data_IF_026055254232
#
_entry.id   IF_026055254232
#
_cell.length_a   1.000
_cell.length_b   1.000
_cell.length_c   1.000
_cell.angle_alpha   90.00
_cell.angle_beta   90.00
_cell.angle_gamma   90.00
#
_symmetry.space_group_name_H-M   'P 1'
#
loop_
_entity.id
_entity.type
_entity.pdbx_description
1 polymer ?
#
# COMPACT_ATOMS: atom_id res chain seq x y z
N UNK A 1 30.54 8.28 5.39
CA UNK A 1 29.79 7.89 6.23
C UNK A 1 28.32 7.80 6.29
N UNK A 2 28.18 7.76 4.94
CA UNK A 2 26.88 7.99 4.21
C UNK A 2 26.23 5.94 3.82
N UNK A 3 27.28 5.07 3.56
CA UNK A 3 27.14 3.88 3.41
C UNK A 3 27.14 2.83 4.37
N UNK A 4 27.66 2.70 5.61
CA UNK A 4 27.09 2.55 6.94
C UNK A 4 26.18 2.59 7.40
N UNK A 5 25.62 3.74 7.68
CA UNK A 5 24.63 3.82 7.88
C UNK A 5 23.58 3.46 7.31
N UNK A 6 23.69 3.17 5.87
CA UNK A 6 22.51 2.98 4.49
C UNK A 6 22.75 0.91 5.26
N UNK A 7 23.93 0.42 5.52
CA UNK A 7 23.99 -0.93 5.17
C UNK A 7 23.19 -1.23 6.77
N UNK A 8 23.52 -0.31 8.16
CA UNK A 8 22.50 -1.01 8.89
C UNK A 8 21.14 -1.15 8.91
N UNK A 9 20.65 0.45 8.11
CA UNK A 9 19.12 0.70 7.72
C UNK A 9 19.15 -1.02 7.23
N UNK A 10 19.73 -1.06 5.77
CA UNK A 10 19.40 -1.76 4.86
C UNK A 10 19.17 -3.70 5.77
N UNK A 11 19.83 -3.66 7.00
CA UNK A 11 20.19 -5.02 7.38
C UNK A 11 18.75 -5.00 8.82
N UNK A 12 18.31 -3.37 9.51
CA UNK A 12 17.26 -3.15 10.12
C UNK A 12 15.99 -4.05 9.43
N UNK A 13 15.35 -3.83 8.29
CA UNK A 13 14.02 -3.44 7.49
C UNK A 13 13.90 -4.81 6.37
N UNK A 14 15.40 -5.56 6.45
CA UNK A 14 15.60 -6.83 5.43
C UNK A 14 14.92 -7.79 6.58
N UNK A 15 13.75 -8.42 5.78
CA UNK A 15 13.52 -9.61 6.19
C UNK A 15 14.14 -10.85 6.05
N UNK A 16 15.29 -10.81 5.15
CA UNK A 16 15.88 -12.05 5.06
C UNK A 16 17.36 -12.41 5.71
N UNK A 17 17.56 -10.50 6.88
CA UNK A 17 19.06 -10.50 7.55
C UNK A 17 18.43 -10.48 8.90
N UNK A 18 17.00 -10.15 9.28
CA UNK A 18 16.68 -9.47 10.37
C UNK A 18 15.24 -10.39 10.94
N UNK A 19 15.56 -11.36 12.02
CA UNK A 19 14.31 -12.20 11.94
C UNK A 19 13.09 -11.47 12.76
N UNK A 20 13.80 -10.45 13.18
CA UNK A 20 12.20 -9.89 13.58
C UNK A 20 11.61 -8.74 12.67
N UNK A 21 12.25 -8.48 11.61
CA UNK A 21 11.67 -8.20 10.40
C UNK A 21 10.66 -9.31 9.68
N UNK A 22 11.22 -10.12 10.29
CA UNK A 22 10.62 -11.68 8.83
C UNK A 22 9.53 -11.86 9.96
N UNK A 23 9.26 -12.32 11.03
CA UNK A 23 8.35 -12.20 12.23
C UNK A 23 6.72 -11.48 11.54
N UNK A 24 7.39 -9.71 11.92
CA UNK A 24 6.82 -8.98 11.53
C UNK A 24 5.77 -9.21 9.91
N UNK A 25 6.37 -9.28 8.70
CA UNK A 25 6.55 -9.72 7.80
C UNK A 25 5.34 -10.17 7.24
N UNK A 26 5.64 -11.68 8.26
CA UNK A 26 4.71 -13.01 8.27
C UNK A 26 3.38 -12.57 9.29
N UNK A 27 3.90 -11.94 10.08
CA UNK A 27 2.40 -11.46 11.00
C UNK A 27 1.24 -10.80 9.87
N UNK A 28 1.79 -10.08 8.91
CA UNK A 28 1.40 -8.66 8.17
C UNK A 28 0.65 -9.83 7.21
N UNK A 29 1.31 -10.56 6.55
CA UNK A 29 0.82 -11.49 5.01
C UNK A 29 -0.05 -12.49 6.47
N UNK A 30 0.18 -12.87 7.19
CA UNK A 30 -1.04 -13.98 7.82
C UNK A 30 -2.34 -13.32 7.68
N UNK A 31 -2.42 -12.08 8.50
CA UNK A 31 -3.79 -11.11 8.75
C UNK A 31 -4.07 -10.72 6.69
N UNK A 32 -3.46 -10.30 6.30
CA UNK A 32 -4.11 -9.74 4.95
C UNK A 32 -4.52 -10.97 3.78
N UNK A 33 -3.98 -11.75 4.25
CA UNK A 33 -4.78 -13.51 3.82
C UNK A 33 -6.10 -13.73 4.21
N UNK A 34 -5.75 -13.78 5.24
CA UNK A 34 -7.45 -13.83 6.48
C UNK A 34 -8.43 -13.35 5.47
N UNK A 35 -8.25 -11.70 5.02
CA UNK A 35 -9.49 -10.85 4.32
C UNK A 35 -9.42 -10.74 2.81
N UNK A 36 -8.31 -11.70 2.29
CA UNK A 36 -8.11 -11.62 0.61
C UNK A 36 -7.88 -10.26 0.33
N UNK A 37 -7.08 -9.08 1.36
CA UNK A 37 -6.25 -7.89 0.90
C UNK A 37 -4.89 -7.88 -0.04
N UNK A 38 -4.35 -6.99 -0.49
CA UNK A 38 -3.30 -6.81 -0.51
C UNK A 38 -2.89 -5.37 0.34
N UNK A 39 -1.54 -4.92 0.39
CA UNK A 39 -0.79 -4.34 1.24
C UNK A 39 -1.05 -2.91 1.07
N UNK A 40 -1.31 -2.60 -0.66
CA UNK A 40 -1.75 -1.51 -1.13
C UNK A 40 -3.09 -1.00 -1.32
N UNK A 41 -3.72 -2.32 -0.71
CA UNK A 41 -5.05 -1.42 -0.63
C UNK A 41 -5.59 -1.12 0.82
N UNK A 42 -4.23 -1.35 1.55
CA UNK A 42 -4.72 -0.29 3.01
C UNK A 42 -4.89 1.35 2.84
N UNK A 43 -4.19 1.62 1.84
CA UNK A 43 -3.89 3.13 1.40
C UNK A 43 -5.15 3.92 1.13
N UNK A 44 -5.64 4.65 2.39
CA UNK A 44 -6.78 5.63 2.05
C UNK A 44 -6.36 6.67 1.55
N UNK A 45 -7.56 6.67 -0.09
CA UNK A 45 -7.43 8.08 -0.89
C UNK A 45 -7.93 9.22 0.06
N UNK A 46 -8.75 9.12 1.17
CA UNK A 46 -9.03 10.14 1.89
C UNK A 46 -8.09 10.94 2.78
N UNK A 47 -7.33 10.07 2.96
CA UNK A 47 -5.48 10.16 4.23
C UNK A 47 -4.71 11.34 3.41
N UNK A 48 -4.12 10.56 2.24
CA UNK A 48 -3.49 11.62 1.16
C UNK A 48 -4.22 12.06 -0.15
N UNK A 49 -3.81 13.02 -0.63
CA UNK A 49 -4.22 13.43 -1.84
C UNK A 49 -3.32 12.80 -3.27
N UNK A 50 -1.97 12.24 -2.76
CA UNK A 50 -1.22 11.45 -3.62
C UNK A 50 -1.87 10.51 -4.24
N UNK A 51 -2.14 9.82 -3.02
CA UNK A 51 -2.85 8.33 -3.22
C UNK A 51 -4.63 8.44 -3.88
N UNK A 52 -4.88 9.36 -3.62
CA UNK A 52 -6.46 9.68 -4.66
C UNK A 52 -6.01 9.64 -5.92
N UNK A 53 -4.72 10.83 -6.39
CA UNK A 53 -4.53 11.35 -8.10
C UNK A 53 -3.88 9.55 -8.34
N UNK A 54 -2.81 8.92 -7.53
CA UNK A 54 -2.38 7.99 -8.13
C UNK A 54 -3.41 6.99 -8.35
N UNK A 55 -4.34 6.74 -7.44
CA UNK A 55 -6.02 6.10 -7.91
C UNK A 55 -6.37 6.10 -9.29
N UNK A 56 -6.66 7.20 -9.33
CA UNK A 56 -7.25 8.01 -10.39
C UNK A 56 -6.64 7.62 -11.85
N UNK A 57 -5.25 7.56 -12.01
CA UNK A 57 -4.55 7.58 -13.17
C UNK A 57 -4.19 6.38 -13.23
N UNK A 58 -4.33 5.37 -12.67
CA UNK A 58 -4.33 3.34 -12.62
C UNK A 58 -5.44 3.45 -13.91
N UNK A 59 -4.96 1.91 -14.23
CA UNK A 59 -5.92 1.41 -15.12
C UNK A 59 -7.53 1.17 -14.52
N UNK A 60 -8.75 0.87 -15.27
CA UNK A 60 -9.49 1.01 -14.20
C UNK A 60 -9.73 -0.57 -13.87
N UNK A 61 -9.48 -1.69 -14.96
CA UNK A 61 -9.31 -3.01 -14.45
C UNK A 61 -8.85 -3.50 -13.04
N UNK A 62 -7.60 -2.55 -12.54
CA UNK A 62 -6.67 -2.59 -11.37
C UNK A 62 -7.75 -2.25 -10.28
N UNK A 63 -8.51 -0.95 -10.20
CA UNK A 63 -9.17 -0.13 -9.65
C UNK A 63 -9.94 -1.14 -9.26
N UNK A 64 -10.67 -1.29 -9.73
CA UNK A 64 -11.67 -2.57 -9.76
C UNK A 64 -11.95 -3.78 -9.09
N UNK A 65 -10.91 -4.38 -9.62
CA UNK A 65 -9.97 -5.33 -8.65
C UNK A 65 -10.53 -5.16 -6.97
N UNK A 66 -9.41 -3.70 -6.89
CA UNK A 66 -8.91 -3.29 -5.90
C UNK A 66 -10.70 -2.92 -4.70
N UNK A 67 -11.84 -2.74 -5.63
CA UNK A 67 -12.73 -2.51 -5.04
C UNK A 67 -13.59 -3.56 -4.58
N UNK A 68 -13.36 -4.71 -5.41
CA UNK A 68 -14.03 -5.77 -5.05
C UNK A 68 -12.69 -6.38 -3.82
N UNK A 69 -11.64 -6.68 -3.69
CA UNK A 69 -11.25 -6.72 -2.89
C UNK A 69 -11.65 -5.91 -1.21
N UNK A 70 -12.10 -5.20 -1.43
CA UNK A 70 -11.95 -4.31 -0.13
C UNK A 70 -13.52 -4.58 0.15
N UNK A 71 -14.37 -5.02 -0.93
CA UNK A 71 -15.70 -4.78 -0.61
C UNK A 71 -16.43 -6.28 0.01
N UNK A 72 -15.13 -7.66 -0.19
CA UNK A 72 -15.25 -8.64 0.26
C UNK A 72 -14.54 -8.71 1.58
N UNK A 73 -13.68 -7.70 1.75
CA UNK A 73 -12.77 -7.70 3.00
C UNK A 73 -13.71 -7.02 4.32
N UNK A 74 -14.83 -6.11 3.77
CA UNK A 74 -15.27 -5.66 4.45
C UNK A 74 -17.38 -6.82 5.10
N UNK A 75 -17.33 -7.06 3.74
CA UNK A 75 -18.01 -8.56 3.95
C UNK A 75 -17.71 -9.09 4.96
N UNK A 76 -16.40 -10.02 4.61
CA UNK A 76 -16.36 -10.73 6.01
C UNK A 76 -15.95 -10.12 7.41
N UNK A 77 -15.38 -9.31 7.46
CA UNK A 77 -15.46 -8.17 8.55
C UNK A 77 -16.30 -8.69 9.38
N UNK A 78 -17.89 -7.77 8.73
CA UNK A 78 -18.76 -7.61 9.21
C UNK A 78 -19.41 -9.28 9.38
N UNK A 79 -19.21 -9.71 9.00
CA UNK A 79 -19.70 -11.27 9.11
C UNK A 79 -18.88 -12.25 10.18
N UNK A 80 -17.82 -11.37 10.94
CA UNK A 80 -17.03 -12.03 11.51
C UNK A 80 -16.45 -13.27 11.27
N UNK A 81 -16.03 -13.50 10.04
CA UNK A 81 -15.98 -14.73 9.21
C UNK A 81 -14.21 -14.32 8.67
N UNK A 82 -13.89 -15.50 8.16
CA UNK A 82 -11.92 -15.32 7.04
C UNK A 82 -12.31 -15.98 5.87
N UNK A 83 -11.61 -15.59 4.88
CA UNK A 83 -11.54 -16.49 3.86
C UNK A 83 -11.24 -17.91 3.97
N UNK A 84 -11.65 -18.92 2.99
CA UNK A 84 -11.56 -20.31 2.96
C UNK A 84 -9.79 -20.75 2.63
N UNK A 85 -9.40 -21.70 3.73
CA UNK A 85 -8.01 -21.97 3.92
C UNK A 85 -7.40 -22.18 2.12
N UNK A 86 -7.92 -22.63 1.02
CA UNK A 86 -7.88 -22.77 0.17
C UNK A 86 -7.73 -21.46 -0.81
N UNK A 87 -8.29 -20.40 -0.66
CA UNK A 87 -8.64 -18.76 -1.28
C UNK A 87 -7.44 -18.16 -0.24
N UNK A 88 -7.53 -18.74 0.69
CA UNK A 88 -6.38 -17.93 1.45
C UNK A 88 -4.83 -18.31 0.96
N UNK A 89 -4.62 -19.33 0.66
CA UNK A 89 -3.24 -19.89 -0.04
C UNK A 89 -3.08 -19.22 -0.96
N UNK A 90 -4.16 -19.03 -1.89
CA UNK A 90 -4.00 -18.35 -3.86
C UNK A 90 -3.70 -16.62 -3.32
N UNK A 91 -3.69 -16.07 -2.08
CA UNK A 91 -3.65 -14.81 -1.89
C UNK A 91 -2.08 -14.38 -2.09
N UNK A 92 -1.84 -13.36 -2.71
CA UNK A 92 -0.85 -12.51 -3.24
C UNK A 92 -0.71 -11.01 -2.10
N UNK A 93 -0.56 -10.95 -1.01
CA UNK A 93 -0.48 -10.13 -0.30
C UNK A 93 -0.01 -8.61 -0.63
N UNK A 94 1.53 -8.83 -0.70
CA UNK A 94 2.52 -8.06 -1.24
C UNK A 94 2.94 -7.81 -2.87
N UNK A 95 1.77 -8.27 -3.52
CA UNK A 95 2.18 -8.26 -4.83
C UNK A 95 1.24 -6.76 -5.21
N UNK A 96 2.66 -5.39 -5.15
CA UNK A 96 2.05 -4.33 -5.18
C UNK A 96 2.16 -3.49 -6.78
N UNK A 97 0.91 -2.93 -7.28
CA UNK A 97 0.46 -2.06 -7.55
C UNK A 97 -0.01 -0.28 -7.66
N UNK A 98 0.38 0.11 -6.59
CA UNK A 98 0.28 1.58 -6.50
C UNK A 98 2.02 2.07 -6.35
N UNK A 99 2.56 1.65 -5.86
CA UNK A 99 3.85 2.28 -5.45
C UNK A 99 4.75 3.13 -6.19
N UNK A 100 4.25 2.57 -7.86
CA UNK A 100 5.27 3.09 -9.22
C UNK A 100 4.81 4.21 -9.14
N UNK A 101 3.01 4.55 -9.02
CA UNK A 101 2.28 5.55 -9.92
C UNK A 101 2.32 6.87 -8.74
N UNK A 102 2.74 6.33 -7.09
CA UNK A 102 2.48 7.31 -6.30
C UNK A 102 4.01 8.26 -6.30
N UNK A 103 5.03 7.24 -6.40
CA UNK A 103 6.43 8.20 -6.52
C UNK A 103 6.30 8.79 -7.54
N UNK A 104 5.71 8.67 -8.80
CA UNK A 104 5.41 9.46 -9.91
C UNK A 104 4.98 10.69 -9.44
N UNK A 105 3.59 11.22 -8.78
CA UNK A 105 2.73 11.84 -8.13
C UNK A 105 3.61 13.09 -7.49
N UNK A 106 4.05 11.66 -6.48
CA UNK A 106 5.20 12.69 -5.56
C UNK A 106 5.94 13.47 -6.26
N UNK A 107 6.82 12.78 -7.09
CA UNK A 107 7.90 13.48 -8.04
C UNK A 107 7.54 14.89 -8.38
N UNK A 108 6.07 14.24 -9.28
CA UNK A 108 5.93 15.61 -9.88
C UNK A 108 5.48 16.85 -8.58
N UNK A 109 4.55 16.36 -7.77
CA UNK A 109 4.61 17.39 -7.08
C UNK A 109 5.33 18.39 -6.51
N UNK A 110 6.82 17.42 -6.32
CA UNK A 110 7.95 18.20 -5.77
C UNK A 110 8.56 19.02 -6.76
N UNK A 111 9.00 18.66 -8.06
CA UNK A 111 8.94 19.45 -8.79
C UNK A 111 8.10 20.74 -9.33
N UNK A 112 6.66 20.61 -9.10
CA UNK A 112 6.15 21.57 -8.94
C UNK A 112 5.98 22.68 -8.15
N UNK A 113 6.18 22.41 -6.43
CA UNK A 113 6.65 22.97 -5.76
C UNK A 113 8.14 23.61 -6.04
N UNK A 114 9.18 23.41 -6.31
CA UNK A 114 10.67 24.00 -6.52
C UNK A 114 10.60 24.67 -7.36
N UNK A 115 9.45 24.34 -8.44
CA UNK A 115 9.07 25.93 -9.80
C UNK A 115 8.44 26.65 -8.92
N UNK A 116 8.23 27.04 -7.63
CA UNK A 116 7.09 27.86 -6.87
C UNK A 116 5.68 27.71 -7.63
N UNK A 117 5.47 27.27 -7.82
CA UNK A 117 3.62 27.04 -8.41
C UNK A 117 3.14 26.69 -7.80
N UNK A 118 1.35 26.98 -7.32
CA UNK A 118 0.80 26.14 -6.64
C UNK A 118 0.53 25.23 -6.48
N UNK A 119 0.00 24.20 -5.64
CA UNK A 119 -0.48 23.13 -5.75
C UNK A 119 -2.11 21.88 -6.44
N UNK A 120 -2.11 21.36 -7.02
CA UNK A 120 -3.03 21.21 -8.06
C UNK A 120 -4.36 20.20 -6.83
N UNK A 121 -4.13 20.25 -6.26
CA UNK A 121 -4.93 19.65 -5.03
C UNK A 121 -4.19 19.90 -3.61
N UNK A 122 -5.68 20.45 -2.94
CA UNK A 122 -5.28 20.98 -1.24
C UNK A 122 -6.73 20.22 -0.51
N UNK A 123 -5.92 19.64 0.72
CA UNK A 123 -7.30 19.71 1.47
C UNK A 123 -7.94 20.32 1.73
N UNK A 124 -9.59 20.25 1.59
CA UNK A 124 -10.70 21.46 2.41
C UNK A 124 -10.19 21.41 4.20
N UNK A 125 -10.35 22.07 4.91
CA UNK A 125 -10.10 22.72 5.76
C UNK A 125 -11.49 21.99 6.38
N UNK A 126 -11.55 21.38 7.74
CA UNK A 126 -12.98 20.14 8.40
C UNK A 126 -13.82 21.54 9.26
#
# INVERSE_FOLDING_TARGET
MSSMLSAFSQWFVNPRRNPLARLHMQAISSRLRKYGLRYDDLYDPKHDLDIKEALERLPREVVDARHQRLKRAMDLSMKHQYLSENDQAQQTPFRGYLSDMMDLVKKERLEREELGALPLHQRTLP
#
